data_IF_177325075938
#
_entry.id   IF_177325075938
#
_cell.length_a   1.000
_cell.length_b   1.000
_cell.length_c   1.000
_cell.angle_alpha   90.00
_cell.angle_beta   90.00
_cell.angle_gamma   90.00
#
_symmetry.space_group_name_H-M   'P 1'
#
loop_
_entity.id
_entity.type
_entity.pdbx_description
1 polymer ?
#
# COMPACT_ATOMS: atom_id res chain seq x y z
N UNK A 1 5.41 32.10 -22.43
CA UNK A 1 5.50 32.95 -21.31
C UNK A 1 4.15 32.25 -20.09
N UNK A 2 5.38 32.09 -19.37
CA UNK A 2 4.72 31.62 -18.13
C UNK A 2 4.53 32.26 -16.98
N UNK A 3 3.14 32.12 -16.64
CA UNK A 3 2.48 32.84 -15.61
C UNK A 3 2.70 31.73 -14.05
N UNK A 4 3.36 32.22 -13.05
CA UNK A 4 3.64 31.60 -12.06
C UNK A 4 2.19 32.32 -11.29
N UNK A 5 1.88 31.79 -10.49
CA UNK A 5 1.12 32.28 -9.70
C UNK A 5 1.97 31.82 -8.05
N UNK A 6 1.84 33.42 -7.36
CA UNK A 6 2.55 32.78 -6.00
C UNK A 6 2.08 31.65 -4.36
N UNK A 7 3.57 31.70 -3.72
CA UNK A 7 2.96 30.90 -2.50
C UNK A 7 2.28 31.68 -1.68
N UNK A 8 0.87 31.98 -1.21
CA UNK A 8 0.29 32.18 -0.07
C UNK A 8 0.93 32.07 1.03
N UNK A 9 1.66 32.50 1.79
CA UNK A 9 2.22 31.93 3.27
C UNK A 9 0.94 32.55 3.80
N UNK A 10 0.63 31.80 5.04
CA UNK A 10 -0.34 31.22 5.85
C UNK A 10 0.11 32.29 6.95
N UNK A 11 0.01 33.19 7.48
CA UNK A 11 -0.24 33.79 8.95
C UNK A 11 0.07 32.99 9.82
N UNK A 12 1.09 32.71 10.78
CA UNK A 12 1.33 32.18 12.00
C UNK A 12 0.29 32.68 13.13
N UNK A 13 -0.74 32.37 13.30
CA UNK A 13 -1.51 32.36 14.84
C UNK A 13 -1.47 31.60 15.43
N UNK A 14 -0.69 31.61 16.95
CA UNK A 14 -0.04 31.13 17.86
C UNK A 14 -1.44 30.72 19.17
N UNK A 15 -1.98 29.36 18.50
CA UNK A 15 -2.66 28.38 19.18
C UNK A 15 -1.93 27.17 19.98
N UNK A 16 -1.26 26.90 20.84
CA UNK A 16 -1.09 26.30 21.36
C UNK A 16 -2.38 25.00 21.22
N UNK A 17 -2.26 23.92 20.78
CA UNK A 17 -2.81 23.15 20.82
C UNK A 17 -2.44 21.64 21.66
N UNK A 18 -2.60 21.85 23.06
CA UNK A 18 -2.32 20.68 23.79
C UNK A 18 -3.06 19.54 23.43
N UNK A 19 -2.72 18.71 22.33
CA UNK A 19 -3.62 17.36 22.03
C UNK A 19 -2.11 17.06 21.51
N UNK A 20 -1.99 15.53 22.21
CA UNK A 20 -1.19 14.54 22.11
C UNK A 20 -0.80 13.71 20.47
N UNK A 21 0.19 15.07 19.87
CA UNK A 21 0.47 14.91 18.65
C UNK A 21 1.40 13.83 18.85
N UNK A 22 1.13 12.32 18.94
CA UNK A 22 1.65 11.19 18.28
C UNK A 22 2.71 11.54 17.60
N UNK A 23 4.07 11.26 17.69
CA UNK A 23 5.01 11.50 16.33
C UNK A 23 4.79 10.81 14.68
N UNK A 24 4.33 11.89 14.43
CA UNK A 24 4.23 11.00 12.48
C UNK A 24 5.20 9.60 12.10
N UNK A 25 6.20 9.59 12.39
CA UNK A 25 6.69 8.59 12.61
C UNK A 25 5.91 6.79 13.45
N UNK A 26 5.47 7.45 14.43
CA UNK A 26 4.32 6.33 15.39
C UNK A 26 3.41 6.14 14.46
N UNK A 27 2.12 6.75 13.86
CA UNK A 27 1.43 6.73 13.51
C UNK A 27 1.69 5.66 11.74
N UNK A 28 2.46 5.81 11.22
CA UNK A 28 2.87 5.29 9.86
C UNK A 28 3.80 4.03 10.11
N UNK A 29 4.35 3.54 11.03
CA UNK A 29 5.24 2.22 11.66
C UNK A 29 4.00 1.28 11.87
N UNK A 30 2.80 1.32 11.69
CA UNK A 30 2.17 0.93 12.09
C UNK A 30 0.84 0.78 11.43
N UNK A 31 0.61 1.13 10.06
CA UNK A 31 0.17 0.92 8.98
C UNK A 31 -1.11 -0.76 8.99
N UNK A 32 -0.59 -1.68 9.82
CA UNK A 32 -1.52 -2.96 9.96
C UNK A 32 -2.95 -2.27 10.17
N UNK A 33 -3.95 -3.35 9.15
CA UNK A 33 -5.03 -3.02 9.98
C UNK A 33 -5.87 -3.56 11.23
N UNK A 34 -6.00 -2.75 11.81
CA UNK A 34 -6.51 -3.08 13.55
C UNK A 34 -7.36 -4.23 13.17
N UNK A 35 -6.72 -5.70 14.76
CA UNK A 35 -8.00 -6.82 14.35
C UNK A 35 -9.10 -6.93 15.07
N UNK A 36 -9.52 -7.82 14.58
CA UNK A 36 -11.31 -7.25 15.17
C UNK A 36 -11.60 -6.96 17.00
N UNK A 37 -12.79 -6.12 17.00
CA UNK A 37 -12.76 -5.81 18.23
C UNK A 37 -12.54 -6.64 19.11
N UNK A 38 -12.07 -6.60 20.33
CA UNK A 38 -11.80 -7.31 21.45
C UNK A 38 -12.80 -8.40 21.94
N UNK A 39 -14.32 -7.49 21.54
CA UNK A 39 -15.53 -8.22 22.12
C UNK A 39 -16.00 -9.17 21.31
N UNK A 40 -15.18 -9.80 20.22
CA UNK A 40 -15.39 -10.52 19.06
C UNK A 40 -14.38 -11.77 19.53
N UNK A 41 -13.40 -11.71 20.48
CA UNK A 41 -12.21 -12.68 20.38
C UNK A 41 -12.41 -13.50 21.48
N UNK A 42 -11.99 -15.06 21.09
CA UNK A 42 -11.83 -15.61 22.23
C UNK A 42 -11.06 -15.52 23.63
N UNK A 43 -10.85 -16.07 24.92
CA UNK A 43 -9.26 -16.00 25.66
C UNK A 43 -8.21 -16.11 25.37
N UNK A 44 -7.80 -17.30 24.17
CA UNK A 44 -6.40 -17.20 23.81
C UNK A 44 -6.13 -16.30 22.73
N UNK A 45 -7.32 -15.70 21.86
CA UNK A 45 -7.21 -14.66 21.16
C UNK A 45 -7.49 -13.16 21.68
N UNK A 46 -7.82 -12.99 22.41
CA UNK A 46 -7.36 -12.04 23.60
C UNK A 46 -5.89 -11.63 24.40
N UNK A 47 -5.32 -13.07 24.71
CA UNK A 47 -4.22 -13.20 25.50
C UNK A 47 -3.52 -12.48 24.30
N UNK A 48 -3.24 -13.39 22.73
CA UNK A 48 -2.40 -13.54 21.80
C UNK A 48 -2.30 -11.84 21.30
N UNK A 49 -3.33 -11.06 21.39
CA UNK A 49 -3.61 -9.81 20.80
C UNK A 49 -3.06 -8.94 21.94
N UNK A 50 -3.23 -8.97 23.23
CA UNK A 50 -2.03 -8.57 24.22
C UNK A 50 -0.46 -8.38 24.21
N UNK A 51 -0.40 -9.51 23.82
CA UNK A 51 0.77 -9.93 23.93
C UNK A 51 1.48 -8.85 21.85
N UNK A 52 0.64 -8.73 21.05
CA UNK A 52 0.88 -7.97 19.88
C UNK A 52 0.92 -6.32 20.53
N UNK A 53 0.18 -6.14 21.28
CA UNK A 53 0.29 -4.86 22.06
C UNK A 53 1.34 -4.59 22.65
N UNK A 54 1.84 -5.27 23.65
CA UNK A 54 2.72 -5.35 24.02
C UNK A 54 4.24 -5.16 23.08
N UNK A 55 4.13 -5.92 22.44
CA UNK A 55 5.09 -5.96 21.58
C UNK A 55 5.08 -4.89 20.83
N UNK A 56 4.37 -4.16 20.07
CA UNK A 56 3.93 -2.16 19.66
C UNK A 56 4.58 -1.20 20.31
N UNK A 57 3.86 -1.72 22.01
CA UNK A 57 4.63 -0.74 23.00
C UNK A 57 6.36 -0.71 22.93
N UNK A 58 6.64 -2.13 23.30
CA UNK A 58 8.39 -1.99 23.58
C UNK A 58 9.16 -2.06 22.48
N UNK A 59 8.32 -2.01 20.85
CA UNK A 59 9.04 -1.86 19.38
C UNK A 59 9.27 -0.26 19.35
N UNK A 60 8.24 0.68 20.10
CA UNK A 60 8.90 1.96 20.10
C UNK A 60 9.28 2.52 20.68
N UNK A 61 10.07 1.71 21.75
CA UNK A 61 11.40 2.28 22.62
C UNK A 61 12.69 2.65 21.76
N UNK A 62 12.73 1.59 20.65
CA UNK A 62 13.50 1.44 19.54
C UNK A 62 14.72 1.06 20.56
N UNK A 63 15.12 0.76 21.75
CA UNK A 63 16.01 0.39 22.36
C UNK A 63 16.80 -0.89 21.47
N UNK A 64 18.26 -0.23 21.67
CA UNK A 64 19.22 -0.94 20.69
C UNK A 64 19.48 -2.35 21.41
N UNK A 65 19.31 -2.46 23.31
CA UNK A 65 19.40 -4.35 23.48
C UNK A 65 18.42 -4.79 23.18
N UNK A 66 17.85 -4.75 22.06
CA UNK A 66 16.57 -5.31 22.16
C UNK A 66 16.82 -5.91 20.71
N UNK A 67 17.51 -5.32 19.46
CA UNK A 67 17.75 -5.74 18.44
C UNK A 67 17.77 -7.37 18.54
N UNK A 68 19.14 -7.82 19.03
CA UNK A 68 18.43 -9.36 18.96
C UNK A 68 17.32 -10.39 19.01
N UNK A 69 16.21 -9.35 20.21
CA UNK A 69 15.10 -9.86 20.42
C UNK A 69 14.46 -9.70 19.34
N UNK A 70 14.28 -8.54 18.31
CA UNK A 70 13.64 -8.14 16.94
C UNK A 70 14.13 -9.32 16.13
N UNK A 71 15.46 -9.69 15.96
CA UNK A 71 15.54 -10.57 15.13
C UNK A 71 15.12 -12.06 15.46
N UNK A 72 15.22 -12.67 16.75
CA UNK A 72 14.04 -13.93 17.01
C UNK A 72 13.41 -13.71 16.47
N UNK A 73 12.86 -12.51 17.63
CA UNK A 73 10.79 -12.50 17.08
C UNK A 73 10.96 -12.58 15.20
N UNK A 74 11.08 -12.27 14.59
CA UNK A 74 11.11 -11.83 13.01
C UNK A 74 11.58 -13.71 12.48
N UNK A 75 12.03 -14.49 12.73
CA UNK A 75 12.31 -15.41 12.13
C UNK A 75 11.79 -17.09 12.73
N UNK A 76 11.19 -16.38 14.26
CA UNK A 76 10.15 -17.19 14.93
C UNK A 76 8.69 -17.62 14.17
N UNK A 77 8.37 -19.47 14.01
CA UNK A 77 7.67 -19.44 13.41
C UNK A 77 6.24 -19.92 14.54
N UNK A 78 5.45 -19.24 14.47
CA UNK A 78 4.34 -19.55 16.10
C UNK A 78 2.99 -19.95 14.43
N UNK A 79 3.14 -21.49 13.70
CA UNK A 79 1.61 -21.59 13.44
C UNK A 79 -0.08 -21.33 14.19
N UNK A 80 0.72 -21.46 15.21
CA UNK A 80 -0.80 -21.80 16.30
C UNK A 80 -1.50 -20.43 16.38
N UNK A 81 -0.37 -19.43 16.68
CA UNK A 81 -0.97 -18.34 16.95
C UNK A 81 -1.84 -16.95 15.92
N UNK A 82 -3.02 -17.32 16.05
CA UNK A 82 -3.96 -16.25 15.19
C UNK A 82 -3.38 -14.88 14.57
N UNK A 83 -2.69 -14.28 15.67
CA UNK A 83 -1.95 -12.59 14.94
C UNK A 83 -0.33 -12.84 15.16
N UNK A 84 0.06 -14.30 14.00
CA UNK A 84 1.64 -14.32 13.59
C UNK A 84 1.77 -13.16 12.74
N UNK A 85 0.94 -12.73 11.96
CA UNK A 85 1.13 -11.58 11.12
C UNK A 85 1.51 -10.17 11.45
N UNK A 86 0.85 -9.77 12.93
CA UNK A 86 0.74 -8.46 13.27
C UNK A 86 2.31 -9.30 13.94
N UNK A 87 2.48 -9.54 14.69
CA UNK A 87 3.61 -10.42 15.59
C UNK A 87 4.81 -9.97 14.35
N UNK A 88 4.90 -10.70 13.25
CA UNK A 88 6.02 -10.38 12.18
C UNK A 88 6.19 -9.30 11.76
N UNK A 89 5.05 -8.39 11.73
CA UNK A 89 5.32 -6.66 11.18
C UNK A 89 6.00 -5.90 12.74
N UNK A 90 5.65 -6.41 13.85
CA UNK A 90 5.99 -5.86 15.33
C UNK A 90 7.13 -5.69 14.81
N UNK A 91 8.10 -7.08 15.15
CA UNK A 91 9.32 -7.53 14.86
C UNK A 91 10.02 -6.47 13.42
N UNK A 92 9.92 -6.91 12.44
CA UNK A 92 10.42 -6.33 11.58
C UNK A 92 10.23 -4.29 11.20
N UNK A 93 9.15 -3.89 11.80
CA UNK A 93 8.71 -2.49 11.90
C UNK A 93 9.98 -2.23 12.99
N UNK A 94 10.15 -2.78 14.75
CA UNK A 94 11.25 -2.41 15.82
C UNK A 94 12.48 -2.53 15.17
N UNK A 95 12.79 -2.91 14.15
CA UNK A 95 14.09 -3.31 13.68
C UNK A 95 14.44 -1.42 12.75
N UNK A 96 13.26 -1.63 11.87
CA UNK A 96 13.32 -0.59 11.21
C UNK A 96 13.16 0.59 11.85
N UNK A 97 12.52 0.97 13.07
CA UNK A 97 12.57 2.23 13.78
C UNK A 97 13.83 2.26 14.55
N UNK A 98 14.68 0.80 14.99
CA UNK A 98 15.90 1.28 15.44
C UNK A 98 16.65 1.66 14.30
N UNK A 99 16.65 1.23 13.47
CA UNK A 99 17.40 1.37 12.32
C UNK A 99 17.21 3.15 11.87
N UNK A 100 16.30 3.64 12.00
CA UNK A 100 15.74 5.07 11.90
C UNK A 100 16.34 6.06 12.70
N UNK A 101 15.87 5.71 14.03
CA UNK A 101 16.69 6.63 14.89
C UNK A 101 18.20 6.97 15.51
N UNK A 102 18.88 5.30 14.88
CA UNK A 102 20.13 4.57 15.56
C UNK A 102 20.94 4.85 14.47
N UNK A 103 20.34 4.32 12.91
CA UNK A 103 21.51 4.18 11.85
C UNK A 103 22.02 3.23 12.46
N UNK A 104 21.83 2.10 12.97
CA UNK A 104 22.26 0.88 13.56
C UNK A 104 22.30 0.03 12.45
N UNK A 105 23.62 -0.51 11.88
CA UNK A 105 23.95 -1.32 10.56
C UNK A 105 23.66 -2.56 10.89
N UNK A 106 23.20 -2.95 12.19
CA UNK A 106 23.14 -4.87 12.30
C UNK A 106 21.53 -5.00 11.84
N UNK A 107 20.93 -3.82 12.64
CA UNK A 107 19.39 -3.88 12.14
C UNK A 107 19.01 -3.87 10.16
N UNK A 108 19.84 -2.88 9.69
CA UNK A 108 19.93 -2.72 8.35
C UNK A 108 20.06 -3.83 7.26
N UNK A 109 21.00 -4.19 8.06
CA UNK A 109 21.97 -5.74 7.38
C UNK A 109 20.71 -6.91 7.88
N UNK A 110 20.00 -6.66 8.72
CA UNK A 110 19.24 -8.10 8.95
C UNK A 110 17.92 -7.53 8.20
N UNK A 111 17.66 -6.73 7.59
CA UNK A 111 16.27 -6.13 7.11
C UNK A 111 16.75 -6.65 5.80
N UNK A 112 17.53 -6.64 5.31
CA UNK A 112 18.16 -6.64 3.98
C UNK A 112 18.48 -8.03 3.85
N UNK A 113 18.57 -9.01 4.73
CA UNK A 113 18.67 -10.12 4.63
C UNK A 113 17.25 -10.68 4.66
N UNK A 114 16.21 -10.24 5.15
CA UNK A 114 14.76 -10.86 5.04
C UNK A 114 14.22 -10.20 3.98
N UNK A 115 14.71 -9.58 2.37
CA UNK A 115 14.57 -9.40 1.44
C UNK A 115 14.66 -10.28 0.82
N UNK A 116 15.19 -11.38 1.09
CA UNK A 116 15.51 -12.62 0.07
C UNK A 116 14.97 -14.09 1.11
N UNK A 117 14.35 -13.97 2.01
CA UNK A 117 14.02 -14.91 2.88
C UNK A 117 12.78 -15.94 2.06
N UNK A 118 12.39 -17.35 2.00
CA UNK A 118 11.60 -17.83 1.67
C UNK A 118 10.30 -17.79 1.17
N UNK A 119 9.49 -16.80 2.70
CA UNK A 119 8.36 -16.48 2.64
C UNK A 119 8.04 -15.24 2.49
N UNK A 120 7.28 -14.84 1.41
CA UNK A 120 7.06 -13.74 0.30
C UNK A 120 6.14 -12.68 1.61
N UNK A 121 5.89 -13.33 2.97
CA UNK A 121 5.04 -12.55 3.70
C UNK A 121 6.20 -11.59 4.42
N UNK A 122 7.16 -12.09 5.08
CA UNK A 122 8.78 -12.13 5.55
C UNK A 122 9.43 -11.05 4.18
N UNK A 123 9.50 -11.00 3.15
CA UNK A 123 10.14 -10.31 2.29
C UNK A 123 9.34 -8.87 1.92
N UNK A 124 8.31 -9.28 1.67
CA UNK A 124 7.15 -8.12 1.76
C UNK A 124 7.63 -6.85 2.70
N UNK A 125 7.57 -7.24 3.94
CA UNK A 125 7.74 -6.58 5.29
C UNK A 125 8.79 -6.17 4.69
N UNK A 126 10.13 -6.96 5.54
CA UNK A 126 11.52 -6.45 5.38
C UNK A 126 11.78 -5.48 3.76
N UNK A 127 11.21 -5.51 2.82
CA UNK A 127 11.18 -4.82 1.25
C UNK A 127 10.29 -3.23 2.09
N UNK A 128 9.59 -3.54 2.37
CA UNK A 128 8.58 -1.98 3.30
C UNK A 128 9.49 -1.43 4.25
N UNK A 129 9.78 -1.81 5.36
CA UNK A 129 10.51 -1.62 6.56
C UNK A 129 11.87 -0.87 5.96
N UNK A 130 12.83 -1.83 5.10
CA UNK A 130 14.09 -1.37 4.57
C UNK A 130 13.91 -0.65 4.08
N UNK A 131 13.29 0.12 3.04
CA UNK A 131 13.17 0.52 1.82
C UNK A 131 12.65 2.34 2.69
N UNK A 132 11.66 2.11 4.21
CA UNK A 132 10.82 3.55 4.48
C UNK A 132 12.48 3.77 5.57
N UNK A 133 13.48 2.64 5.97
CA UNK A 133 14.42 2.81 7.17
C UNK A 133 15.74 4.38 6.84
N UNK A 134 15.31 4.09 4.92
CA UNK A 134 16.11 5.55 4.97
C UNK A 134 15.44 6.78 4.27
N UNK A 135 14.17 6.10 3.48
CA UNK A 135 13.07 7.42 2.53
C UNK A 135 12.32 8.21 4.25
N UNK A 136 12.44 7.73 5.33
CA UNK A 136 11.64 8.36 6.45
C UNK A 136 13.02 9.33 6.78
N UNK A 137 14.40 9.26 7.03
CA UNK A 137 15.40 10.21 7.68
C UNK A 137 15.97 11.29 6.47
N UNK A 138 14.96 11.61 5.32
CA UNK A 138 15.21 12.37 4.15
C UNK A 138 16.71 11.48 3.77
N UNK A 139 17.30 10.60 3.79
CA UNK A 139 18.60 9.77 3.26
C UNK A 139 18.12 9.48 1.93
N UNK A 140 18.97 9.39 0.66
CA UNK A 140 18.64 8.85 -0.34
C UNK A 140 19.29 7.31 -0.13
N UNK A 141 18.33 6.36 -0.83
CA UNK A 141 18.81 5.03 -0.54
C UNK A 141 20.00 4.65 -1.22
N UNK A 142 20.65 3.86 -0.60
CA UNK A 142 21.51 3.17 -0.82
C UNK A 142 22.27 2.29 -2.00
N UNK A 143 22.87 3.30 -3.03
CA UNK A 143 23.33 2.35 -4.56
C UNK A 143 23.40 0.74 -4.48
N UNK A 144 23.41 0.19 -3.43
CA UNK A 144 23.54 -1.45 -3.02
C UNK A 144 21.93 -2.03 -3.39
N UNK A 145 21.18 -1.09 -2.15
CA UNK A 145 19.88 -1.58 -1.88
C UNK A 145 19.11 -0.96 -3.05
N UNK A 146 19.30 0.19 -3.77
CA UNK A 146 18.54 0.61 -5.06
C UNK A 146 18.41 0.00 -5.84
N UNK A 147 19.67 -0.47 -5.84
CA UNK A 147 19.37 -1.96 -7.46
C UNK A 147 19.04 -3.15 -6.69
N UNK A 148 19.11 -4.07 -5.44
CA UNK A 148 18.38 -4.47 -5.19
C UNK A 148 16.58 -4.75 -5.21
N UNK A 149 16.30 -3.29 -4.73
CA UNK A 149 14.65 -3.00 -5.10
C UNK A 149 14.63 -3.54 -6.55
N UNK A 150 15.30 -2.58 -7.48
CA UNK A 150 15.36 -2.94 -8.96
C UNK A 150 15.28 -4.12 -9.59
N UNK A 151 16.20 -4.81 -9.18
CA UNK A 151 16.10 -6.40 -9.25
C UNK A 151 14.25 -7.19 -8.78
N UNK A 152 14.31 -6.78 -7.60
CA UNK A 152 13.09 -7.10 -6.65
C UNK A 152 11.76 -6.80 -7.56
N UNK A 153 11.63 -5.26 -7.67
CA UNK A 153 10.84 -5.41 -8.94
C UNK A 153 10.29 -5.82 -10.12
N UNK A 154 11.82 -5.87 -10.41
CA UNK A 154 11.83 -6.72 -11.99
C UNK A 154 10.91 -8.29 -11.52
N UNK A 155 11.45 -8.90 -10.90
CA UNK A 155 11.92 -10.04 -11.71
C UNK A 155 10.89 -11.40 -10.23
N UNK A 156 10.63 -10.50 -8.54
CA UNK A 156 9.85 -11.76 -7.82
C UNK A 156 8.62 -12.17 -8.80
N UNK A 157 8.37 -12.69 -8.23
CA UNK A 157 7.30 -13.61 -8.88
C UNK A 157 5.66 -13.68 -8.15
N UNK A 158 6.23 -13.13 -6.78
CA UNK A 158 4.91 -12.83 -5.59
C UNK A 158 4.54 -11.39 -5.49
N UNK A 159 3.42 -11.02 -6.08
CA UNK A 159 3.07 -9.52 -6.00
C UNK A 159 3.53 -8.78 -4.92
N UNK A 160 3.19 -9.14 -3.77
CA UNK A 160 3.43 -8.38 -2.47
C UNK A 160 4.95 -7.75 -2.13
N UNK A 161 6.04 -8.45 -2.67
CA UNK A 161 7.82 -7.85 -2.36
C UNK A 161 7.59 -7.28 -3.95
N UNK A 162 7.06 -7.76 -4.64
CA UNK A 162 7.62 -7.05 -6.09
C UNK A 162 6.51 -5.60 -6.12
N UNK A 163 5.35 -5.75 -5.34
CA UNK A 163 4.91 -4.13 -5.25
C UNK A 163 5.66 -3.14 -4.74
N UNK A 164 6.04 -3.81 -3.36
CA UNK A 164 6.55 -3.33 -2.16
C UNK A 164 7.98 -2.61 -2.71
N UNK A 165 8.66 -3.00 -3.26
CA UNK A 165 10.13 -2.48 -3.84
C UNK A 165 9.62 -1.55 -4.95
N UNK A 166 8.80 -1.91 -5.81
CA UNK A 166 8.04 -0.44 -7.05
C UNK A 166 7.78 0.69 -6.07
N UNK A 167 7.01 0.42 -4.82
CA UNK A 167 6.83 1.44 -4.09
C UNK A 167 8.21 2.21 -3.51
N UNK A 168 8.82 1.61 -2.63
CA UNK A 168 9.82 1.90 -2.67
C UNK A 168 10.85 2.90 -3.47
N UNK A 169 10.99 2.25 -4.97
CA UNK A 169 11.46 3.16 -5.71
C UNK A 169 10.73 4.58 -6.36
N UNK A 170 9.87 4.29 -5.99
CA UNK A 170 8.70 5.22 -6.58
C UNK A 170 8.98 6.74 -5.41
N UNK A 171 9.08 6.57 -4.19
CA UNK A 171 9.21 7.07 -2.97
C UNK A 171 10.50 7.61 -3.21
N UNK A 172 11.68 7.17 -3.13
CA UNK A 172 13.44 7.06 -3.72
C UNK A 172 13.43 8.35 -4.99
N UNK A 173 12.40 8.03 -5.88
CA UNK A 173 12.12 8.54 -7.26
C UNK A 173 12.98 8.21 -7.98
N UNK A 174 13.29 7.01 -7.94
CA UNK A 174 13.89 6.11 -8.86
C UNK A 174 13.09 5.35 -10.38
N UNK A 175 13.74 5.25 -11.49
CA UNK A 175 13.36 3.97 -12.64
C UNK A 175 12.37 3.41 -11.86
N UNK A 176 11.10 2.87 -12.02
CA UNK A 176 9.86 2.12 -11.67
C UNK A 176 9.94 1.41 -12.88
N UNK A 177 10.11 0.02 -13.12
CA UNK A 177 9.97 -1.04 -13.95
C UNK A 177 8.29 -0.70 -14.52
N UNK A 178 8.16 -0.10 -16.27
CA UNK A 178 6.81 -0.79 -16.64
C UNK A 178 7.01 -1.90 -17.29
N UNK A 179 5.52 -2.89 -16.88
CA UNK A 179 5.20 -4.17 -17.22
C UNK A 179 4.52 -3.49 -18.98
N UNK A 180 4.62 -4.33 -19.52
CA UNK A 180 3.60 -4.41 -20.77
C UNK A 180 3.98 -2.58 -21.45
N UNK A 181 5.00 -2.56 -21.72
CA UNK A 181 4.86 -0.98 -22.16
C UNK A 181 4.14 -0.73 -23.33
N UNK A 182 3.13 -0.35 -24.32
CA UNK A 182 2.69 -0.16 -25.08
C UNK A 182 0.70 -1.33 -24.79
N UNK A 183 0.78 -2.02 -23.83
CA UNK A 183 -0.03 -2.69 -23.64
C UNK A 183 -1.55 -2.43 -23.00
N UNK A 184 -2.36 -3.30 -22.98
CA UNK A 184 -3.71 -3.49 -22.32
C UNK A 184 -4.52 -4.26 -20.93
N UNK A 185 -4.64 -3.66 -20.31
CA UNK A 185 -5.32 -4.64 -18.73
C UNK A 185 -6.52 -4.38 -19.25
N UNK A 186 -7.45 -6.02 -18.82
CA UNK A 186 -8.52 -5.55 -18.77
C UNK A 186 -9.35 -5.66 -17.69
N UNK A 187 -9.85 -4.85 -16.95
CA UNK A 187 -10.50 -5.18 -15.87
C UNK A 187 -11.32 -5.51 -15.45
N UNK A 188 -12.20 -6.85 -14.67
CA UNK A 188 -13.67 -6.61 -14.25
C UNK A 188 -13.66 -5.63 -12.90
N UNK A 189 -14.63 -4.98 -13.15
CA UNK A 189 -15.41 -4.27 -11.76
C UNK A 189 -16.17 -4.88 -11.11
N UNK A 190 -16.68 -5.27 -10.32
CA UNK A 190 -17.47 -5.48 -9.52
C UNK A 190 -18.22 -5.03 -7.72
N UNK A 191 -18.51 -4.37 -7.59
CA UNK A 191 -19.76 -3.94 -6.63
C UNK A 191 -19.36 -5.41 -5.63
N UNK A 192 -18.78 -5.43 -4.41
CA UNK A 192 -18.53 -6.15 -3.36
C UNK A 192 -20.05 -6.66 -3.00
N UNK A 193 -20.87 -6.03 -2.22
CA UNK A 193 -22.67 -6.16 -1.98
C UNK A 193 -23.29 -7.05 -3.43
N UNK A 194 -22.87 -6.87 -4.74
CA UNK A 194 -23.33 -7.71 -5.61
C UNK A 194 -22.46 -7.91 -6.93
N UNK A 195 -21.84 -9.32 -6.69
CA UNK A 195 -21.38 -9.87 -8.11
C UNK A 195 -21.46 -9.89 -9.25
N UNK A 196 -22.79 -10.15 -9.38
CA UNK A 196 -23.60 -9.96 -10.66
C UNK A 196 -23.33 -9.17 -11.77
N UNK A 197 -23.24 -7.81 -10.99
CA UNK A 197 -22.80 -6.47 -11.58
C UNK A 197 -21.60 -6.35 -11.79
N UNK A 198 -21.29 -6.04 -13.12
CA UNK A 198 -19.77 -5.80 -13.53
C UNK A 198 -19.73 -5.00 -14.67
N UNK A 199 -18.62 -4.61 -15.22
CA UNK A 199 -18.11 -3.47 -16.01
C UNK A 199 -16.51 -4.20 -15.58
N UNK A 200 -15.99 -3.94 -17.34
CA UNK A 200 -15.36 -4.87 -17.77
C UNK A 200 -14.21 -3.95 -18.72
N UNK A 201 -13.47 -3.28 -18.31
CA UNK A 201 -12.64 -2.20 -18.89
C UNK A 201 -11.08 -2.13 -19.04
N UNK A 202 -11.24 -2.12 -20.55
CA UNK A 202 -9.42 -2.14 -20.78
C UNK A 202 -8.83 -0.79 -20.46
N UNK A 203 -8.09 -0.66 -20.02
CA UNK A 203 -6.85 0.46 -19.56
C UNK A 203 -5.67 0.24 -20.14
N UNK A 204 -4.95 1.30 -20.76
CA UNK A 204 -3.42 1.31 -20.99
C UNK A 204 -2.62 1.26 -19.91
N UNK A 205 -1.50 0.54 -20.06
CA UNK A 205 -0.81 0.38 -19.02
C UNK A 205 0.25 1.76 -18.71
N UNK A 206 0.25 2.36 -19.22
CA UNK A 206 0.59 3.94 -19.23
C UNK A 206 -0.17 4.89 -18.53
N UNK A 207 -1.85 4.64 -18.42
CA UNK A 207 -2.66 5.33 -17.63
C UNK A 207 -2.63 5.41 -16.45
N UNK A 208 -3.34 5.92 -15.72
CA UNK A 208 -2.75 6.09 -13.67
C UNK A 208 -4.29 5.61 -13.17
N UNK A 209 -4.15 4.66 -11.97
CA UNK A 209 -5.36 4.55 -11.12
C UNK A 209 -6.45 5.74 -11.45
N UNK A 210 -6.57 6.91 -11.01
CA UNK A 210 -6.97 8.56 -11.85
C UNK A 210 -8.05 8.22 -13.01
N UNK A 211 -7.18 7.62 -13.65
CA UNK A 211 -8.04 7.08 -15.12
C UNK A 211 -8.71 6.20 -14.69
N UNK A 212 -8.40 5.08 -14.21
CA UNK A 212 -9.22 4.01 -14.18
C UNK A 212 -10.54 4.72 -12.95
N UNK A 213 -10.26 5.35 -12.23
CA UNK A 213 -11.26 6.02 -11.50
C UNK A 213 -12.38 6.68 -11.79
N UNK A 214 -11.71 7.25 -12.66
CA UNK A 214 -12.75 8.54 -13.67
C UNK A 214 -13.52 7.50 -14.49
N UNK A 215 -13.15 6.36 -15.28
CA UNK A 215 -13.94 5.56 -15.87
C UNK A 215 -14.90 4.58 -14.83
N UNK A 216 -14.54 4.15 -14.44
CA UNK A 216 -15.49 3.37 -13.06
C UNK A 216 -16.70 4.05 -12.99
N UNK A 217 -16.22 5.63 -12.30
CA UNK A 217 -17.73 6.26 -12.28
C UNK A 217 -18.66 6.38 -13.24
N UNK A 218 -18.01 6.37 -14.51
CA UNK A 218 -18.84 7.16 -15.74
C UNK A 218 -19.49 5.61 -16.56
N UNK A 219 -18.98 4.71 -16.18
CA UNK A 219 -19.04 2.98 -16.39
C UNK A 219 -20.31 2.41 -15.75
N UNK A 220 -20.40 2.98 -14.12
CA UNK A 220 -21.80 2.66 -13.05
C UNK A 220 -22.77 4.28 -13.36
N UNK A 221 -22.43 4.77 -14.50
CA UNK A 221 -23.08 6.32 -14.28
C UNK A 221 -23.11 7.18 -13.10
N UNK A 222 -22.20 7.32 -12.40
CA UNK A 222 -22.42 7.78 -10.74
C UNK A 222 -21.24 8.76 -10.67
N UNK A 223 -22.20 10.00 -9.85
CA UNK A 223 -21.11 11.23 -9.56
C UNK A 223 -20.13 11.08 -9.20
N UNK A 224 -18.27 11.99 -9.57
CA UNK A 224 -17.68 11.74 -9.23
C UNK A 224 -17.20 13.05 -7.86
N UNK A 225 -17.84 12.91 -7.16
CA UNK A 225 -18.10 13.88 -5.84
C UNK A 225 -17.23 13.80 -4.72
N UNK A 226 -17.00 12.02 -4.76
CA UNK A 226 -16.32 11.46 -2.79
C UNK A 226 -15.10 11.54 -3.13
N UNK A 227 -14.58 11.31 -2.00
CA UNK A 227 -13.31 11.03 -1.94
C UNK A 227 -13.09 9.19 -2.14
N UNK A 228 -11.61 8.66 -2.80
CA UNK A 228 -11.61 7.33 -3.12
C UNK A 228 -10.43 7.12 -2.74
N UNK A 229 -9.97 5.54 -2.31
CA UNK A 229 -8.46 4.80 -2.20
C UNK A 229 -8.90 3.48 -3.16
N UNK A 230 -7.46 3.15 -3.68
CA UNK A 230 -7.27 1.52 -3.91
C UNK A 230 -6.70 0.86 -2.72
N UNK A 231 -6.55 -0.01 -2.43
CA UNK A 231 -5.66 -1.07 -1.96
C UNK A 231 -5.68 -2.08 -2.53
N UNK A 232 -4.36 -2.16 -3.34
CA UNK A 232 -3.30 -3.04 -4.05
C UNK A 232 -3.41 -4.53 -3.60
N UNK A 233 -3.84 -5.01 -2.51
CA UNK A 233 -3.86 -5.67 -1.76
C UNK A 233 -5.27 -6.77 -2.02
N UNK A 234 -6.08 -5.82 -2.01
CA UNK A 234 -7.49 -6.06 -1.71
C UNK A 234 -8.10 -5.57 -0.56
N UNK A 235 -7.02 -5.36 0.51
CA UNK A 235 -7.58 -5.46 2.07
C UNK A 235 -7.64 -3.80 2.56
N UNK A 236 -8.95 -3.49 2.32
CA UNK A 236 -8.99 -2.35 3.37
C UNK A 236 -7.95 -1.32 4.52
N UNK A 237 -7.50 -0.58 4.67
CA UNK A 237 -6.93 0.09 5.62
C UNK A 237 -5.83 -0.29 5.65
N UNK A 238 -4.91 -1.38 4.67
CA UNK A 238 -3.64 -1.37 4.51
C UNK A 238 -2.83 -0.06 4.11
N UNK A 239 -2.52 0.07 4.11
CA UNK A 239 -1.76 1.98 4.12
C UNK A 239 -0.55 1.01 3.55
N UNK A 240 0.40 0.16 2.98
CA UNK A 240 1.37 -0.07 2.57
C UNK A 240 0.80 -0.48 1.17
N UNK A 241 -0.71 -0.38 0.80
CA UNK A 241 -1.08 -0.59 -0.26
C UNK A 241 -2.11 -0.23 -0.68
N UNK A 242 -2.00 1.41 -0.58
CA UNK A 242 -3.04 2.27 -0.57
C UNK A 242 -2.44 3.85 -1.28
N UNK A 243 -3.45 3.67 -2.16
CA UNK A 243 -3.33 4.96 -3.01
C UNK A 243 -4.89 5.91 -3.29
N UNK A 244 -4.52 6.84 -2.33
CA UNK A 244 -6.00 8.35 -2.21
C UNK A 244 -6.19 8.65 -3.70
N UNK A 245 -7.03 9.27 -3.02
CA UNK A 245 -7.22 10.55 -3.87
C UNK A 245 -6.68 12.07 -3.30
N UNK A 246 -6.46 12.80 -4.22
CA UNK A 246 -5.57 13.84 -4.66
C UNK A 246 -5.81 15.22 -3.42
N UNK A 247 -7.22 15.12 -2.99
CA UNK A 247 -7.96 15.93 -2.08
C UNK A 247 -8.22 15.33 -0.53
N UNK A 248 -7.48 14.22 -0.26
CA UNK A 248 -7.28 13.98 0.81
C UNK A 248 -6.08 14.49 1.30
N UNK A 249 -6.13 15.12 2.18
CA UNK A 249 -4.63 16.17 2.68
C UNK A 249 -3.74 15.07 2.96
N UNK A 250 -2.23 15.21 3.18
CA UNK A 250 -1.34 14.34 3.89
C UNK A 250 -1.56 13.08 3.77
N UNK A 251 -1.84 12.21 2.70
CA UNK A 251 -2.14 11.05 2.68
C UNK A 251 -1.43 10.55 1.08
N UNK A 252 -0.40 10.79 0.62
CA UNK A 252 0.29 10.31 -0.20
C UNK A 252 0.70 8.48 -0.38
N UNK A 253 0.70 7.78 -1.13
CA UNK A 253 1.00 8.06 -2.41
C UNK A 253 -0.82 8.36 -3.14
N UNK A 254 -0.37 9.15 -4.31
CA UNK A 254 -1.95 9.75 -5.09
C UNK A 254 -1.89 8.74 -5.96
N UNK A 255 -3.51 8.54 -6.72
CA UNK A 255 -3.96 7.92 -7.50
C UNK A 255 -3.29 8.42 -8.93
N UNK A 256 -3.18 9.39 -9.05
CA UNK A 256 -2.75 10.76 -10.40
C UNK A 256 -1.01 9.91 -10.37
N UNK A 257 -0.35 9.56 -9.48
CA UNK A 257 0.35 9.26 -9.65
C UNK A 257 1.13 7.42 -10.04
N UNK A 258 0.07 6.97 -9.44
CA UNK A 258 0.42 5.69 -10.03
C UNK A 258 -0.19 4.87 -11.15
N UNK A 259 1.09 4.73 -11.99
CA UNK A 259 0.66 3.81 -13.75
C UNK A 259 0.50 2.46 -13.48
N UNK A 260 -0.59 2.32 -14.14
CA UNK A 260 -0.77 0.52 -14.07
C UNK A 260 -0.02 -0.24 -14.32
N UNK A 261 0.87 0.09 -15.41
CA UNK A 261 2.09 -1.18 -15.63
C UNK A 261 3.44 -0.74 -14.73
N UNK A 262 3.35 -0.07 -13.74
CA UNK A 262 4.15 0.29 -12.83
C UNK A 262 3.75 -0.68 -11.39
N UNK A 263 2.49 -0.83 -11.48
CA UNK A 263 1.79 -1.74 -10.27
C UNK A 263 1.97 -2.91 -10.10
N UNK A 264 2.84 -3.43 -10.89
CA UNK A 264 3.45 -4.95 -10.72
C UNK A 264 2.35 -5.81 -10.77
N UNK A 265 1.02 -5.38 -11.83
CA UNK A 265 0.00 -6.39 -11.80
C UNK A 265 0.03 -7.72 -13.11
N UNK A 266 -0.46 -8.73 -12.49
CA UNK A 266 -0.44 -10.05 -13.17
C UNK A 266 -2.06 -10.83 -13.51
N UNK A 267 -2.26 -11.18 -14.10
CA UNK A 267 -3.24 -12.00 -14.54
C UNK A 267 -4.01 -13.11 -13.21
N UNK A 268 -4.79 -12.48 -12.90
CA UNK A 268 -6.37 -13.07 -11.77
C UNK A 268 -5.46 -12.56 -10.36
N UNK A 269 -4.63 -11.11 -10.36
CA UNK A 269 -4.75 -10.45 -9.47
C UNK A 269 -6.21 -9.22 -8.89
N UNK A 270 -6.17 -9.81 -7.68
CA UNK A 270 -7.40 -8.21 -6.93
C UNK A 270 -6.66 -7.50 -6.55
N UNK A 271 -7.30 -6.50 -6.76
CA UNK A 271 -7.59 -5.43 -5.79
C UNK A 271 -8.74 -4.20 -5.52
N UNK A 272 -8.66 -3.73 -4.55
CA UNK A 272 -10.00 -2.79 -3.80
C UNK A 272 -9.97 -1.26 -4.50
N UNK A 273 -11.42 -0.95 -4.81
CA UNK A 273 -11.82 0.43 -4.86
C UNK A 273 -12.30 0.57 -4.11
N UNK A 274 -12.39 1.79 -3.30
CA UNK A 274 -12.73 2.20 -2.12
C UNK A 274 -13.76 3.39 -1.95
N UNK A 275 -15.00 4.15 -2.48
CA UNK A 275 -15.43 5.22 -2.91
C UNK A 275 -16.27 5.66 -1.97
N UNK A 276 -16.57 6.58 -2.18
CA UNK A 276 -17.23 7.30 -0.54
C UNK A 276 -16.87 6.77 0.92
N UNK A 277 -16.01 7.06 1.64
CA UNK A 277 -15.94 6.36 2.61
C UNK A 277 -17.16 6.56 3.63
N UNK A 278 -18.27 7.76 3.45
CA UNK A 278 -19.48 7.50 4.10
C UNK A 278 -20.49 6.71 3.66
N UNK A 279 -20.52 6.02 2.86
CA UNK A 279 -21.68 4.99 2.30
C UNK A 279 -20.87 4.04 1.97
N UNK A 280 -19.20 3.83 1.96
CA UNK A 280 -18.89 2.66 2.04
C UNK A 280 -18.62 1.79 0.70
N UNK A 281 -18.78 2.36 -0.37
CA UNK A 281 -18.97 2.04 -1.63
C UNK A 281 -17.57 0.95 -2.05
N UNK A 282 -17.52 -0.41 -1.46
CA UNK A 282 -16.52 -1.30 -2.10
C UNK A 282 -16.75 -1.85 -3.58
N UNK A 283 -15.68 -2.05 -4.23
CA UNK A 283 -15.67 -3.01 -5.53
C UNK A 283 -14.59 -4.01 -5.91
N UNK A 284 -14.53 -4.54 -6.45
CA UNK A 284 -13.21 -6.09 -6.32
C UNK A 284 -13.22 -5.54 -7.95
N UNK A 285 -11.72 -5.47 -8.26
CA UNK A 285 -11.02 -5.32 -9.22
C UNK A 285 -10.27 -6.54 -9.65
N UNK A 286 -10.41 -7.35 -10.26
CA UNK A 286 -9.78 -8.30 -10.89
C UNK A 286 -9.35 -7.89 -12.60
N UNK A 287 -8.05 -8.19 -12.52
CA UNK A 287 -6.87 -8.18 -14.13
C UNK A 287 -7.52 -10.06 -14.47
N UNK A 288 -8.19 -9.60 -15.71
CA UNK A 288 -8.85 -10.59 -16.13
C UNK A 288 -7.92 -11.19 -17.41
N UNK A 289 -7.01 -9.76 -17.75
CA UNK A 289 -6.16 -10.00 -19.36
C UNK A 289 -4.98 -8.95 -19.24
N UNK A 290 -4.38 -9.19 -19.74
CA UNK A 290 -2.81 -8.47 -20.11
C UNK A 290 -2.67 -8.95 -21.51
N UNK A 291 -2.80 -7.51 -22.90
CA UNK A 291 -2.57 -7.86 -24.03
C UNK A 291 -1.57 -6.70 -24.11
N UNK A 292 -0.04 -7.52 -24.60
CA UNK A 292 1.13 -6.52 -25.82
C UNK A 292 0.43 -5.63 -26.47
N UNK A 293 -0.40 -6.39 -27.66
CA UNK A 293 -0.38 -5.38 -28.54
C UNK A 293 -2.19 -5.22 -28.93
N UNK A 294 -2.43 -4.41 -28.69
CA UNK A 294 -4.09 -3.69 -28.90
C UNK A 294 -4.05 -3.08 -30.02
N UNK A 295 -5.39 -2.75 -31.13
CA UNK A 295 -5.56 -2.23 -31.91
C UNK A 295 -5.06 -0.51 -31.11
N UNK A 296 -4.90 0.32 -32.31
CA UNK A 296 -5.62 2.03 -31.86
C UNK A 296 -6.78 2.32 -31.45
N UNK A 297 -6.47 3.28 -30.54
CA UNK A 297 -8.36 3.51 -29.91
C UNK A 297 -7.88 4.90 -28.59
N UNK A 298 -9.06 5.05 -28.12
CA UNK A 298 -9.37 6.14 -27.30
C UNK A 298 -9.27 4.67 -25.80
N UNK A 299 -8.60 4.94 -24.83
CA UNK A 299 -8.67 4.29 -23.63
C UNK A 299 -8.51 5.37 -22.18
N UNK A 300 -9.20 4.54 -21.03
CA UNK A 300 -9.83 3.46 -21.25
C UNK A 300 -11.06 3.13 -21.60
N UNK A 301 -11.76 2.52 -21.73
CA UNK A 301 -13.23 2.03 -22.69
C UNK A 301 -13.75 0.63 -21.83
N UNK A 302 -14.82 0.30 -21.85
CA UNK A 302 -15.62 -0.39 -21.58
C UNK A 302 -15.92 -1.38 -22.69
N UNK A 303 -15.68 -2.74 -22.50
CA UNK A 303 -15.27 -3.89 -23.53
C UNK A 303 -16.51 -4.94 -22.99
N UNK A 304 -16.73 -5.12 -21.83
CA UNK A 304 -17.88 -5.93 -21.29
C UNK A 304 -18.77 -5.13 -20.29
N UNK A 305 -20.17 -5.88 -20.25
CA UNK A 305 -20.96 -5.10 -19.39
C UNK A 305 -21.87 -5.86 -18.41
N UNK A 306 -22.58 -6.17 -17.96
CA UNK A 306 -23.13 -7.20 -17.13
C UNK A 306 -24.47 -6.13 -15.90
N UNK A 307 -26.03 -6.48 -15.66
CA UNK A 307 -26.59 -6.00 -15.11
C UNK A 307 -26.97 -4.07 -15.03
N UNK A 308 -27.92 -3.68 -14.22
CA UNK A 308 -27.99 -2.24 -14.08
C UNK A 308 -26.80 -1.66 -13.15
N UNK A 309 -26.41 -0.91 -13.52
CA UNK A 309 -26.04 0.09 -12.36
C UNK A 309 -26.45 0.24 -10.92
N UNK A 310 -25.67 -0.30 -9.79
CA UNK A 310 -26.29 0.19 -8.49
C UNK A 310 -26.82 1.75 -8.09
N UNK A 311 -27.76 1.98 -7.18
CA UNK A 311 -28.02 3.38 -6.98
C UNK A 311 -26.72 3.89 -6.36
N UNK A 312 -26.71 5.32 -6.38
CA UNK A 312 -25.39 5.74 -5.51
C UNK A 312 -25.78 6.18 -4.10
N UNK A 313 -26.46 6.70 -3.91
CA UNK A 313 -27.00 7.60 -2.71
C UNK A 313 -28.39 6.01 -2.69
N UNK A 314 -28.12 5.56 -1.34
CA UNK A 314 -29.40 4.78 -0.25
C UNK A 314 -29.83 5.69 0.72
#
# INVERSE_FOLDING_TARGET
MMVMRPLLAAQDTGEQRDGMLTDPLEEWLWDTPMPLPKELLNLQQTAALEDVQQLAALGKTADLQLVDFWQETAVTTDPGNPFRHERLTMAIAALALIAIRHTNSHAIAFLRQLTYHPHPEVRELAIHYLGRSFTETGRPLPIPILNEMSRIAQHDDIFAPRFQARRILQIAHAPIPLDNPGGVYDLKVMPLHNRRIYRTIAIRAEQTLRDLQRFIQHAFEWDNQHLFSFYMNGRKYDGRYRFSCAYEENRPPWAYEAIIGQLGLVMGHHFLYHYDYTADHLFDIEVIAIRAHVPAGNYPRQIDTHGKPPTQFT
#
